data_IF_314794093218
#
_entry.id   IF_314794093218
#
_cell.length_a   1.000
_cell.length_b   1.000
_cell.length_c   1.000
_cell.angle_alpha   90.00
_cell.angle_beta   90.00
_cell.angle_gamma   90.00
#
_symmetry.space_group_name_H-M   'P 1'
#
loop_
_entity.id
_entity.type
_entity.pdbx_description
1 polymer ?
#
# COMPACT_ATOMS: atom_id res chain seq x y z
N UNK A 1 2.24 -16.11 15.19
CA UNK A 1 3.31 -15.71 15.85
C UNK A 1 4.30 -16.73 15.15
N UNK A 2 4.97 -16.02 14.51
CA UNK A 2 6.40 -17.32 14.04
C UNK A 2 7.19 -17.65 14.89
N UNK A 3 7.09 -19.27 15.24
CA UNK A 3 7.74 -19.48 16.19
C UNK A 3 9.45 -19.88 15.27
N UNK A 4 10.35 -19.48 16.12
CA UNK A 4 11.65 -20.25 15.50
C UNK A 4 11.83 -21.36 14.75
N UNK A 5 10.84 -22.58 14.92
CA UNK A 5 10.52 -23.87 14.77
C UNK A 5 9.78 -23.74 13.21
N UNK A 6 9.00 -22.79 13.02
CA UNK A 6 8.47 -22.63 11.74
C UNK A 6 9.00 -22.00 10.64
N UNK A 7 9.58 -22.72 9.51
CA UNK A 7 10.37 -22.02 8.52
C UNK A 7 8.96 -21.16 7.92
N UNK A 8 7.54 -22.12 7.03
CA UNK A 8 6.38 -21.46 6.61
C UNK A 8 5.81 -21.00 7.48
N UNK A 9 5.20 -19.51 7.63
CA UNK A 9 3.58 -19.67 7.73
C UNK A 9 2.41 -20.44 7.62
N UNK A 10 1.33 -21.31 7.45
CA UNK A 10 0.32 -21.58 7.02
C UNK A 10 -0.53 -20.78 6.39
N UNK A 11 -0.95 -21.31 5.50
CA UNK A 11 -1.55 -20.45 4.75
C UNK A 11 -1.07 -19.59 3.29
N UNK A 12 0.44 -19.24 3.84
CA UNK A 12 1.06 -18.55 2.89
C UNK A 12 1.05 -19.25 1.40
N UNK A 13 1.27 -20.10 1.32
CA UNK A 13 1.19 -20.72 -0.26
C UNK A 13 0.50 -20.64 -1.10
N UNK A 14 -1.15 -20.90 -0.44
CA UNK A 14 -2.27 -20.77 -0.99
C UNK A 14 -2.82 -19.40 -0.91
N UNK A 15 -2.30 -18.05 -0.59
CA UNK A 15 -2.44 -16.86 -0.55
C UNK A 15 -1.60 -16.46 -1.92
N UNK A 16 -0.57 -16.90 -1.55
CA UNK A 16 0.15 -16.32 -3.07
C UNK A 16 0.17 -17.26 -4.32
N UNK A 17 -0.74 -18.24 -4.24
CA UNK A 17 -0.79 -18.92 -5.32
C UNK A 17 -2.58 -18.32 -5.99
N UNK A 18 -3.06 -17.88 -5.10
CA UNK A 18 -4.46 -17.64 -5.48
C UNK A 18 -4.37 -15.73 -6.22
N UNK A 19 -3.50 -14.97 -5.25
CA UNK A 19 -3.14 -14.10 -5.88
C UNK A 19 -2.15 -14.01 -7.06
N UNK A 20 -1.47 -14.66 -7.45
CA UNK A 20 -0.22 -14.67 -8.45
C UNK A 20 -1.49 -15.41 -9.63
N UNK A 21 -2.60 -16.34 -9.39
CA UNK A 21 -3.51 -16.44 -10.64
C UNK A 21 -4.59 -14.99 -11.57
N UNK A 22 -4.99 -14.23 -10.12
CA UNK A 22 -5.80 -13.17 -10.32
C UNK A 22 -4.42 -11.98 -10.97
N UNK A 23 -3.64 -12.13 -10.24
CA UNK A 23 -2.49 -10.98 -11.28
C UNK A 23 -2.21 -11.25 -12.63
N UNK A 24 -2.01 -12.20 -12.76
CA UNK A 24 -1.70 -12.90 -14.11
C UNK A 24 -3.01 -12.65 -15.29
N UNK A 25 -3.94 -12.29 -14.74
CA UNK A 25 -5.63 -12.63 -15.36
C UNK A 25 -5.60 -11.05 -15.39
N UNK A 26 -5.27 -10.31 -14.75
CA UNK A 26 -4.93 -8.66 -14.85
C UNK A 26 -4.12 -8.62 -15.91
N UNK A 27 -3.16 -8.91 -16.03
CA UNK A 27 -1.82 -8.59 -16.44
C UNK A 27 -2.46 -8.90 -18.07
N UNK A 28 -2.55 -10.37 -18.47
CA UNK A 28 -3.59 -10.36 -19.42
C UNK A 28 -4.58 -9.50 -19.57
N UNK A 29 -5.81 -8.84 -19.26
CA UNK A 29 -6.46 -7.54 -19.40
C UNK A 29 -6.06 -6.53 -20.05
N UNK A 30 -4.36 -6.21 -19.35
CA UNK A 30 -3.69 -4.69 -19.09
C UNK A 30 -3.53 -4.66 -20.56
N UNK A 31 -2.44 -6.30 -21.20
CA UNK A 31 -1.81 -5.93 -22.25
C UNK A 31 -3.04 -6.50 -23.48
N UNK A 32 -4.03 -6.54 -23.26
CA UNK A 32 -5.24 -6.53 -24.14
C UNK A 32 -5.71 -5.61 -24.50
N UNK A 33 -5.91 -4.65 -23.51
CA UNK A 33 -6.58 -3.41 -23.18
C UNK A 33 -5.87 -2.49 -23.24
N UNK A 34 -4.46 -2.23 -23.23
CA UNK A 34 -3.75 -1.37 -23.34
C UNK A 34 -4.05 0.24 -22.84
N UNK A 35 -4.17 0.88 -22.15
CA UNK A 35 -4.84 1.71 -21.72
C UNK A 35 -4.95 2.11 -20.50
N UNK A 36 -4.26 1.13 -19.09
CA UNK A 36 -4.62 1.53 -17.50
C UNK A 36 -3.73 1.19 -17.28
N UNK A 37 -3.06 1.47 -15.87
CA UNK A 37 -2.26 1.10 -14.80
C UNK A 37 -2.97 1.00 -14.01
N UNK A 38 -2.36 -0.32 -13.51
CA UNK A 38 -3.07 -1.17 -12.33
C UNK A 38 -2.77 -1.32 -11.24
N UNK A 39 -3.40 -0.70 -9.95
CA UNK A 39 -2.47 -1.06 -8.55
C UNK A 39 -2.72 -1.48 -7.92
N UNK A 40 -2.18 -2.54 -7.51
CA UNK A 40 -2.98 -3.70 -6.91
C UNK A 40 -1.92 -3.66 -5.47
N UNK A 41 -3.17 -3.66 -4.62
CA UNK A 41 -2.87 -3.48 -3.40
C UNK A 41 -2.66 -4.99 -2.68
N UNK A 42 -1.88 -5.91 -1.67
CA UNK A 42 -1.62 -7.11 -1.59
C UNK A 42 -1.95 -6.90 -0.55
N UNK A 43 -2.29 -8.10 0.24
CA UNK A 43 -2.52 -8.46 1.42
C UNK A 43 -1.03 -8.56 2.93
N UNK A 44 -0.65 -8.43 4.01
CA UNK A 44 0.54 -8.43 4.11
C UNK A 44 1.20 -7.37 5.13
N UNK A 45 0.51 -7.26 6.13
CA UNK A 45 0.94 -6.03 6.95
C UNK A 45 2.37 -5.64 7.80
N UNK A 46 3.06 -6.99 7.91
CA UNK A 46 4.42 -6.68 8.78
C UNK A 46 5.30 -7.49 7.35
N UNK A 47 4.98 -7.66 6.31
CA UNK A 47 6.25 -8.16 5.20
C UNK A 47 5.46 -8.07 4.47
N UNK A 48 6.51 -7.82 2.90
CA UNK A 48 6.15 -7.58 1.89
C UNK A 48 6.80 -8.87 1.02
N UNK A 49 6.65 -10.38 1.69
CA UNK A 49 6.66 -11.80 1.16
C UNK A 49 5.84 -12.28 0.34
N UNK A 50 4.58 -12.07 0.49
CA UNK A 50 3.01 -11.93 -0.25
C UNK A 50 3.60 -11.60 -1.93
N UNK A 51 3.60 -9.98 -1.42
CA UNK A 51 3.97 -8.99 -2.85
C UNK A 51 5.48 -9.49 -3.35
N UNK A 52 6.82 -10.07 -2.83
CA UNK A 52 7.70 -10.58 -3.45
C UNK A 52 7.56 -11.84 -4.21
N UNK A 53 6.53 -12.93 -3.77
CA UNK A 53 6.27 -14.03 -4.19
C UNK A 53 5.73 -13.97 -5.34
N UNK A 54 4.32 -13.00 -5.50
CA UNK A 54 3.70 -12.71 -6.63
C UNK A 54 4.00 -12.04 -7.74
N UNK A 55 5.06 -10.93 -7.53
CA UNK A 55 6.07 -10.66 -8.16
C UNK A 55 7.12 -11.54 -9.27
N UNK A 56 7.59 -12.28 -8.19
CA UNK A 56 8.15 -13.58 -8.76
C UNK A 56 7.48 -14.14 -10.23
N UNK A 57 6.57 -14.22 -9.52
CA UNK A 57 5.35 -15.43 -10.60
C UNK A 57 4.78 -15.11 -11.68
N UNK A 58 4.61 -13.35 -11.63
CA UNK A 58 3.80 -12.75 -12.16
C UNK A 58 4.70 -12.11 -13.33
N UNK A 59 5.79 -11.57 -12.53
CA UNK A 59 7.05 -10.43 -13.24
C UNK A 59 5.94 -9.05 -13.58
N UNK A 60 5.57 -8.46 -12.95
CA UNK A 60 4.78 -7.08 -13.05
C UNK A 60 5.52 -6.04 -13.06
N UNK A 61 5.60 -4.84 -13.81
CA UNK A 61 6.00 -3.72 -14.28
C UNK A 61 6.86 -3.21 -12.88
N UNK A 62 6.46 -3.23 -11.79
CA UNK A 62 6.61 -2.39 -10.45
C UNK A 62 6.24 -3.44 -9.23
N UNK A 63 7.13 -3.76 -8.56
CA UNK A 63 7.29 -4.24 -7.45
C UNK A 63 7.14 -3.64 -5.70
N UNK A 64 6.51 -3.09 -4.83
CA UNK A 64 7.16 -2.12 -4.18
C UNK A 64 7.58 -3.48 -3.22
N UNK A 65 8.82 -3.27 -2.19
CA UNK A 65 8.69 -3.48 -1.07
C UNK A 65 9.30 -2.94 -0.02
N UNK A 66 8.74 -3.54 0.62
CA UNK A 66 8.09 -2.13 2.15
C UNK A 66 9.73 -2.60 3.24
N UNK A 67 10.23 -3.36 2.89
CA UNK A 67 11.81 -3.36 3.98
C UNK A 67 12.72 -2.77 3.07
N UNK A 68 12.80 -2.63 1.93
CA UNK A 68 13.57 -1.62 0.80
C UNK A 68 13.10 -0.33 0.79
N UNK A 69 12.17 0.07 1.46
CA UNK A 69 11.67 1.38 1.41
C UNK A 69 12.31 2.05 2.95
N UNK A 70 12.50 1.08 3.65
CA UNK A 70 12.94 1.20 5.12
C UNK A 70 14.40 1.61 5.08
N UNK A 71 14.61 0.06 4.75
CA UNK A 71 16.20 0.73 4.42
C UNK A 71 17.11 1.76 3.74
N UNK A 72 16.67 1.94 2.81
CA UNK A 72 16.92 3.13 2.04
C UNK A 72 16.23 4.14 2.24
N UNK A 73 15.49 4.24 3.40
CA UNK A 73 15.22 5.38 4.26
C UNK A 73 14.44 6.63 3.18
N UNK A 74 13.44 5.81 2.21
CA UNK A 74 12.71 6.29 1.14
C UNK A 74 11.77 6.73 1.65
N UNK A 75 11.42 8.52 1.02
CA UNK A 75 10.07 9.28 1.36
C UNK A 75 9.15 8.65 0.68
N UNK A 76 7.87 9.02 0.99
CA UNK A 76 6.86 8.88 0.22
C UNK A 76 7.06 9.04 -1.21
N UNK A 77 7.25 10.46 -1.99
CA UNK A 77 8.36 11.28 -3.06
C UNK A 77 8.59 10.09 -3.70
N UNK A 78 9.71 10.03 -3.09
CA UNK A 78 10.92 8.77 -3.73
C UNK A 78 10.17 7.96 -4.63
N UNK A 79 9.42 7.15 -3.76
CA UNK A 79 8.77 5.90 -4.38
C UNK A 79 8.06 6.49 -5.57
N UNK A 80 6.82 7.85 -5.15
CA UNK A 80 6.38 8.46 -6.19
C UNK A 80 6.90 8.87 -7.76
N UNK A 81 8.12 9.25 -7.72
CA UNK A 81 9.14 8.93 -8.47
C UNK A 81 9.50 8.02 -8.83
N UNK A 82 9.84 7.41 -8.57
CA UNK A 82 10.15 5.99 -9.11
C UNK A 82 9.19 5.40 -10.29
N UNK A 83 7.84 5.19 -9.47
CA UNK A 83 6.72 4.98 -10.31
C UNK A 83 6.58 5.90 -11.71
N UNK A 84 6.59 7.15 -11.12
CA UNK A 84 6.19 8.29 -12.21
C UNK A 84 7.49 8.32 -13.48
N UNK A 85 8.55 7.61 -13.33
CA UNK A 85 9.50 7.59 -14.20
C UNK A 85 9.45 6.45 -14.73
N UNK A 86 9.27 5.15 -14.64
CA UNK A 86 8.79 4.23 -15.39
C UNK A 86 7.66 4.15 -15.68
N UNK A 87 6.45 4.84 -15.49
CA UNK A 87 5.23 5.14 -16.11
C UNK A 87 5.13 6.16 -17.67
N UNK A 88 6.93 6.74 -17.59
CA UNK A 88 6.93 7.76 -18.17
C UNK A 88 7.70 7.08 -18.91
N UNK A 89 8.67 6.31 -19.31
CA UNK A 89 9.66 5.32 -19.58
C UNK A 89 8.52 4.35 -20.49
N UNK A 90 8.27 4.11 -20.22
CA UNK A 90 6.97 3.49 -20.60
C UNK A 90 5.54 3.40 -22.17
N UNK A 91 5.46 4.47 -21.47
CA UNK A 91 4.67 5.78 -21.90
C UNK A 91 5.82 6.27 -23.74
N UNK A 92 6.71 6.53 -23.31
CA UNK A 92 7.71 6.92 -24.56
C UNK A 92 7.62 6.19 -25.67
N UNK A 93 7.86 4.92 -25.15
CA UNK A 93 7.61 3.29 -26.03
C UNK A 93 6.12 2.57 -26.29
N UNK A 94 5.10 4.00 -26.42
CA UNK A 94 3.83 3.79 -26.77
C UNK A 94 2.80 2.73 -25.26
N UNK A 95 3.18 2.65 -24.27
CA UNK A 95 2.70 1.69 -23.24
C UNK A 95 2.15 2.47 -22.32
N UNK A 96 1.26 2.86 -22.63
CA UNK A 96 0.40 3.50 -21.35
C UNK A 96 -0.30 2.67 -20.46
N UNK A 97 0.26 1.81 -20.32
CA UNK A 97 -0.33 0.29 -19.32
C UNK A 97 1.03 -0.12 -18.52
N UNK A 98 0.62 -0.68 -17.26
CA UNK A 98 1.23 -2.18 -16.71
C UNK A 98 0.27 -2.32 -15.46
N UNK A 99 1.32 -2.90 -14.33
CA UNK A 99 0.92 -3.15 -13.11
C UNK A 99 1.89 -2.89 -12.08
N UNK A 100 1.62 -2.58 -11.22
CA UNK A 100 2.09 -2.28 -9.96
C UNK A 100 1.59 -2.23 -8.90
N UNK A 101 2.63 -3.33 -7.66
CA UNK A 101 2.17 -3.84 -6.62
C UNK A 101 2.42 -3.60 -5.47
N UNK A 102 1.80 -3.83 -4.53
CA UNK A 102 2.08 -2.67 -3.48
C UNK A 102 1.36 -3.34 -2.68
N UNK A 103 2.36 -3.77 -1.18
CA UNK A 103 2.20 -4.60 0.01
C UNK A 103 1.15 -3.48 0.78
N UNK A 104 0.24 -4.29 1.75
CA UNK A 104 -0.46 -3.37 2.51
C UNK A 104 0.09 -2.50 3.61
N UNK A 105 1.10 -3.22 4.21
CA UNK A 105 1.72 -2.26 5.12
C UNK A 105 2.96 -1.19 4.48
N UNK A 106 2.93 -1.45 3.53
CA UNK A 106 3.96 -0.08 2.98
C UNK A 106 3.97 1.44 3.39
N UNK A 107 2.80 1.54 3.93
CA UNK A 107 2.71 3.23 4.64
C UNK A 107 3.58 3.10 5.68
N UNK A 108 3.30 2.49 6.51
CA UNK A 108 3.95 2.05 8.03
C UNK A 108 5.58 2.15 7.60
N UNK A 109 5.91 1.55 6.91
CA UNK A 109 7.43 1.58 6.60
C UNK A 109 8.13 2.57 5.57
N UNK A 110 7.36 3.58 5.53
CA UNK A 110 7.39 4.58 5.23
C UNK A 110 7.84 5.75 6.33
N UNK A 111 9.51 6.20 6.47
CA UNK A 111 9.98 6.51 8.37
C UNK A 111 9.49 7.65 8.68
N UNK A 112 8.71 8.71 7.96
CA UNK A 112 7.39 9.75 7.96
C UNK A 112 6.48 9.25 8.65
N UNK A 113 6.24 8.30 7.84
CA UNK A 113 4.07 8.72 8.23
C UNK A 113 3.64 6.96 9.82
N UNK A 114 5.85 6.01 9.58
CA UNK A 114 5.39 5.18 10.52
C UNK A 114 5.81 6.08 11.92
N UNK A 115 6.50 7.06 11.88
CA UNK A 115 6.47 7.75 13.27
C UNK A 115 5.72 8.45 13.47
N UNK A 116 4.89 8.87 12.70
CA UNK A 116 2.97 9.82 12.35
C UNK A 116 2.33 8.73 13.28
N UNK A 117 2.63 7.74 12.74
CA UNK A 117 1.46 6.18 13.19
C UNK A 117 1.66 6.00 14.35
N UNK A 118 3.14 6.24 15.21
CA UNK A 118 3.40 5.63 16.34
C UNK A 118 2.75 7.09 17.38
N UNK A 119 3.14 8.05 17.24
CA UNK A 119 2.72 9.00 18.27
C UNK A 119 0.81 9.01 18.23
N UNK A 120 0.54 8.39 16.96
CA UNK A 120 -0.97 8.93 17.09
C UNK A 120 -1.42 7.81 17.54
N UNK A 121 -1.00 6.53 18.10
CA UNK A 121 -1.45 5.50 18.76
C UNK A 121 -1.28 5.61 19.98
N UNK A 122 0.45 6.27 20.03
CA UNK A 122 0.23 6.88 21.54
C UNK A 122 -0.98 7.79 22.04
N UNK A 123 -0.80 8.94 20.97
CA UNK A 123 -1.71 10.36 21.82
C UNK A 123 -2.80 9.39 22.43
N UNK A 124 -3.43 8.47 21.63
CA UNK A 124 -5.15 8.07 20.95
C UNK A 124 -5.03 7.11 22.50
N UNK A 125 -4.02 6.07 22.68
CA UNK A 125 -4.18 5.13 23.52
C UNK A 125 -4.79 6.06 25.03
N UNK A 126 -3.69 7.35 25.09
CA UNK A 126 -3.53 8.02 26.83
C UNK A 126 -4.95 9.07 26.42
N UNK A 127 -5.51 9.49 25.62
CA UNK A 127 -6.77 10.66 25.69
C UNK A 127 -7.83 9.57 24.68
N UNK A 128 -8.12 8.49 24.16
CA UNK A 128 -9.04 7.38 23.62
C UNK A 128 -10.14 8.06 24.31
N UNK A 129 -10.50 8.43 25.06
CA UNK A 129 -12.10 8.49 25.71
C UNK A 129 -12.88 9.79 25.62
N UNK A 130 -12.32 10.75 25.29
CA UNK A 130 -12.19 12.42 25.17
C UNK A 130 -12.38 12.45 23.62
N UNK A 131 -11.63 11.77 23.14
CA UNK A 131 -11.43 11.72 21.45
C UNK A 131 -12.46 10.94 20.79
N UNK A 132 -13.41 9.59 21.24
CA UNK A 132 -14.65 9.71 20.75
C UNK A 132 -15.51 10.16 20.45
N UNK A 133 -15.74 10.76 21.37
CA UNK A 133 -17.24 12.11 21.44
C UNK A 133 -17.17 13.00 20.50
N UNK A 134 -16.06 13.54 20.13
CA UNK A 134 -15.66 14.42 18.98
C UNK A 134 -16.43 14.51 17.77
N UNK A 135 -16.71 15.58 17.19
CA UNK A 135 -17.38 15.64 16.18
C UNK A 135 -15.61 15.10 15.00
N UNK A 136 -15.76 15.03 13.80
CA UNK A 136 -14.95 14.91 12.52
C UNK A 136 -13.61 16.04 12.83
N UNK A 137 -14.40 17.31 12.23
CA UNK A 137 -13.50 18.16 12.47
C UNK A 137 -13.15 18.51 13.91
N UNK A 138 -13.10 18.69 15.09
CA UNK A 138 -12.66 18.47 16.23
C UNK A 138 -12.16 17.69 16.59
N UNK A 139 -11.97 16.09 15.78
CA UNK A 139 -11.08 15.31 16.33
C UNK A 139 -9.41 15.41 15.45
N UNK A 140 -10.02 16.00 13.87
CA UNK A 140 -8.47 16.61 13.53
C UNK A 140 -8.11 17.48 13.89
N UNK A 141 -8.74 18.27 14.55
CA UNK A 141 -8.32 19.81 15.38
C UNK A 141 -7.27 19.39 16.73
N UNK A 142 -7.67 18.25 17.33
CA UNK A 142 -7.33 17.42 18.58
C UNK A 142 -6.29 17.19 18.37
N UNK A 143 -5.87 16.01 17.24
CA UNK A 143 -4.97 15.73 16.70
C UNK A 143 -3.21 16.77 16.23
N UNK A 144 -3.90 17.59 15.48
CA UNK A 144 -3.04 18.44 14.81
C UNK A 144 -2.34 19.61 16.04
N UNK A 145 -3.21 19.79 17.46
CA UNK A 145 -2.76 20.56 18.78
C UNK A 145 -1.68 19.94 19.58
N UNK A 146 -1.72 18.04 19.06
CA UNK A 146 -1.20 17.22 20.55
C UNK A 146 0.35 16.89 19.89
N UNK A 147 0.15 16.56 18.12
CA UNK A 147 1.29 16.22 17.30
C UNK A 147 2.61 16.96 17.62
N UNK A 148 3.47 16.55 17.50
CA UNK A 148 4.63 17.09 17.71
C UNK A 148 4.81 18.09 16.51
N UNK A 149 5.81 18.77 15.90
CA UNK A 149 6.05 19.99 14.98
C UNK A 149 6.24 19.01 13.70
N UNK A 150 7.46 18.18 13.83
CA UNK A 150 7.37 17.07 12.96
C UNK A 150 6.46 16.06 11.74
N UNK A 151 5.77 15.75 13.02
CA UNK A 151 4.18 14.81 12.61
C UNK A 151 3.49 15.62 11.72
N UNK A 152 3.17 16.68 12.65
CA UNK A 152 2.63 17.47 12.31
C UNK A 152 2.68 18.32 10.97
N UNK A 153 3.50 18.61 10.16
CA UNK A 153 4.04 19.01 9.29
C UNK A 153 3.50 18.09 7.84
N UNK A 154 4.01 16.34 8.37
CA UNK A 154 3.74 14.93 8.10
C UNK A 154 2.58 15.14 7.57
N UNK A 155 1.55 15.14 8.32
CA UNK A 155 0.13 14.97 8.43
C UNK A 155 -0.33 15.91 7.73
N UNK A 156 -0.05 16.84 7.58
CA UNK A 156 -0.45 18.39 6.57
C UNK A 156 0.06 17.87 5.42
N UNK A 157 0.72 17.33 4.74
CA UNK A 157 1.03 16.93 3.57
C UNK A 157 0.34 15.77 3.03
N UNK A 158 -0.63 14.96 3.64
CA UNK A 158 -1.52 13.72 3.56
C UNK A 158 -2.79 14.27 3.03
N UNK A 159 -3.05 13.69 1.90
CA UNK A 159 -4.22 13.67 1.44
C UNK A 159 -5.42 13.91 2.59
N UNK A 160 -6.47 14.55 2.31
CA UNK A 160 -7.37 14.48 3.73
C UNK A 160 -8.16 13.04 3.80
N UNK A 161 -8.28 12.17 2.71
CA UNK A 161 -8.61 10.75 3.07
C UNK A 161 -7.90 10.04 3.24
N UNK A 162 -6.64 10.10 3.43
CA UNK A 162 -5.63 9.27 4.49
C UNK A 162 -5.40 10.07 5.59
N UNK A 163 -5.20 11.26 5.59
CA UNK A 163 -5.37 11.71 7.28
C UNK A 163 -6.53 11.42 7.80
N UNK A 164 -7.42 11.31 7.56
CA UNK A 164 -9.26 10.85 7.82
C UNK A 164 -8.70 9.30 8.31
N UNK A 165 -8.16 8.38 7.22
CA UNK A 165 -8.35 7.04 7.55
C UNK A 165 -7.26 6.78 9.22
N UNK A 166 -6.01 7.60 8.89
CA UNK A 166 -5.11 7.95 10.04
C UNK A 166 -5.69 7.82 11.63
N UNK A 167 -6.85 8.67 11.73
CA UNK A 167 -7.81 9.34 12.65
C UNK A 167 -8.74 8.65 13.42
N UNK A 168 -9.55 7.97 12.31
CA UNK A 168 -10.72 7.23 12.46
C UNK A 168 -10.34 5.42 13.08
N UNK A 169 -10.44 4.79 12.03
CA UNK A 169 -9.84 3.41 12.12
C UNK A 169 -8.91 2.71 12.91
N UNK A 170 -9.65 2.20 13.78
CA UNK A 170 -8.70 1.53 15.18
C UNK A 170 -9.16 -0.11 15.23
N UNK A 171 -8.07 -0.93 15.21
CA UNK A 171 -8.56 -2.08 15.33
C UNK A 171 -8.99 -2.05 17.12
N UNK A 172 -9.49 -3.65 17.53
CA UNK A 172 -9.54 -3.91 18.89
C UNK A 172 -8.55 -3.63 20.43
N UNK A 173 -7.20 -3.40 19.27
CA UNK A 173 -6.29 -2.97 20.62
C UNK A 173 -6.05 -1.46 20.71
N UNK A 174 -6.66 -0.75 19.62
CA UNK A 174 -6.54 0.85 19.81
C UNK A 174 -5.71 1.41 19.12
N UNK A 175 -4.57 0.65 17.85
CA UNK A 175 -3.95 0.90 16.80
C UNK A 175 -4.63 1.28 15.43
N UNK A 176 -4.21 2.27 15.06
CA UNK A 176 -4.12 2.09 13.70
C UNK A 176 -4.65 0.98 12.55
N UNK A 177 -5.49 1.22 12.12
CA UNK A 177 -5.87 0.28 11.53
C UNK A 177 -5.67 0.43 9.66
N UNK A 178 -3.99 0.07 9.75
CA UNK A 178 -3.50 0.49 8.30
C UNK A 178 -3.99 -0.52 7.23
N UNK A 179 -4.48 -1.34 7.27
CA UNK A 179 -5.68 -2.48 6.39
C UNK A 179 -6.27 -2.11 5.90
N UNK A 180 -7.61 -0.57 6.09
CA UNK A 180 -8.46 0.09 5.49
C UNK A 180 -7.45 1.49 4.60
N UNK A 181 -6.53 1.65 5.16
CA UNK A 181 -5.80 2.77 4.59
C UNK A 181 -5.32 2.34 2.79
N UNK A 182 -6.57 3.19 1.46
CA UNK A 182 -6.62 2.89 0.24
C UNK A 182 -5.51 3.39 0.03
N UNK A 183 -4.02 2.67 0.43
CA UNK A 183 -2.80 2.95 -0.08
C UNK A 183 -2.60 2.92 -1.38
N UNK A 184 -2.85 2.34 -2.52
CA UNK A 184 -3.29 1.74 -4.04
C UNK A 184 -3.95 3.04 -4.51
N UNK A 185 -4.65 3.66 -4.00
CA UNK A 185 -5.25 4.80 -4.39
C UNK A 185 -4.62 6.57 -4.41
N UNK A 186 -4.18 6.17 -2.40
CA UNK A 186 -3.12 7.79 -2.57
C UNK A 186 -2.01 7.58 -4.06
N UNK A 187 -1.09 6.45 -3.81
CA UNK A 187 0.12 6.32 -4.55
C UNK A 187 -0.44 6.44 -6.26
N UNK A 188 -1.50 6.17 -6.72
CA UNK A 188 -1.81 6.41 -8.01
C UNK A 188 -2.55 7.83 -7.80
N UNK A 189 -2.87 8.36 -7.07
CA UNK A 189 -3.42 10.19 -7.18
C UNK A 189 -1.82 10.74 -7.21
N UNK A 190 -1.00 10.53 -6.74
CA UNK A 190 0.00 11.35 -6.58
C UNK A 190 1.09 11.01 -7.16
N UNK A 191 0.96 9.78 -7.90
CA UNK A 191 1.68 9.57 -9.61
C UNK A 191 0.98 10.39 -10.57
N UNK A 192 -0.35 10.37 -10.64
CA UNK A 192 -1.00 11.25 -11.67
C UNK A 192 -0.64 12.63 -11.59
N UNK A 193 -0.36 13.40 -10.13
CA UNK A 193 -0.02 14.55 -10.00
C UNK A 193 0.95 15.06 -10.46
N UNK A 194 2.51 13.74 -10.31
CA UNK A 194 3.66 14.39 -10.56
C UNK A 194 3.63 14.16 -11.93
N UNK A 195 3.11 13.05 -13.06
CA UNK A 195 2.62 13.19 -14.39
C UNK A 195 2.47 14.33 -14.95
N UNK A 196 1.39 15.00 -14.51
CA UNK A 196 1.03 16.07 -14.75
C UNK A 196 1.56 17.43 -14.40
N UNK A 197 2.75 17.59 -13.15
CA UNK A 197 3.66 18.37 -13.46
C UNK A 197 4.19 18.28 -14.26
N UNK A 198 5.42 17.11 -14.61
CA UNK A 198 6.08 16.59 -15.74
C UNK A 198 5.28 16.57 -17.12
N UNK A 199 3.75 16.83 -17.48
CA UNK A 199 3.24 17.14 -18.61
C UNK A 199 3.62 18.84 -19.14
N UNK A 200 3.43 19.55 -17.78
CA UNK A 200 3.56 20.56 -18.09
C UNK A 200 4.99 21.21 -18.00
N UNK A 201 5.57 20.46 -17.56
CA UNK A 201 7.50 20.99 -17.93
C UNK A 201 7.62 20.30 -19.42
N UNK A 202 6.69 19.20 -20.18
CA UNK A 202 7.34 18.76 -21.33
C UNK A 202 8.42 17.40 -21.12
N UNK A 203 7.91 17.19 -19.86
CA UNK A 203 9.03 15.70 -19.78
C UNK A 203 7.97 14.49 -19.76
N UNK A 204 6.91 14.43 -19.68
CA UNK A 204 5.17 13.45 -19.83
C UNK A 204 4.47 13.67 -21.09
N UNK A 205 4.36 12.68 -22.33
CA UNK A 205 3.44 13.13 -23.27
C UNK A 205 2.84 11.59 -22.99
N UNK A 206 2.26 11.25 -22.24
CA UNK A 206 1.44 10.04 -22.27
C UNK A 206 0.41 9.73 -22.20
N UNK A 207 -0.47 9.02 -21.42
CA UNK A 207 -1.91 9.07 -21.28
C UNK A 207 -2.12 8.09 -19.84
N UNK A 208 -2.51 8.89 -19.01
CA UNK A 208 -2.62 7.60 -17.40
C UNK A 208 -3.52 7.71 -16.87
N UNK A 209 -3.75 6.28 -16.52
CA UNK A 209 -5.89 6.06 -16.20
C UNK A 209 -5.09 5.40 -15.29
N UNK A 210 -5.60 5.06 -13.69
CA UNK A 210 -5.45 3.91 -13.30
C UNK A 210 -6.41 3.33 -12.03
N UNK A 211 -6.17 2.17 -12.39
CA UNK A 211 -7.60 1.79 -12.15
C UNK A 211 -6.62 0.29 -10.34
N UNK A 212 -7.45 0.76 -9.24
CA UNK A 212 -7.17 0.09 -8.14
C UNK A 212 -8.07 -1.01 -7.73
N UNK A 213 -7.22 -2.25 -7.28
CA UNK A 213 -7.50 -3.64 -6.96
C UNK A 213 -7.10 -3.95 -5.49
N UNK A 214 -7.67 -4.59 -4.27
CA UNK A 214 -7.48 -4.55 -3.09
C UNK A 214 -7.44 -6.49 -3.32
N UNK A 215 -6.14 -7.04 -3.13
CA UNK A 215 -6.47 -8.57 -2.94
C UNK A 215 -6.17 -9.21 -1.31
N UNK A 216 -7.35 -9.17 -0.82
CA UNK A 216 -7.20 -9.96 0.88
C UNK A 216 -8.09 -11.03 1.40
N UNK A 217 -9.05 -10.65 1.27
CA UNK A 217 -9.78 -11.90 1.47
C UNK A 217 -10.18 -13.22 0.91
N UNK A 218 -9.47 -12.99 -0.47
CA UNK A 218 -9.61 -14.20 -1.72
C UNK A 218 -8.74 -15.21 -1.20
N UNK A 219 -7.43 -15.07 -0.74
CA UNK A 219 -6.30 -15.43 -0.59
C UNK A 219 -7.06 -16.34 0.90
N UNK A 220 -7.26 -16.05 1.58
CA UNK A 220 -7.68 -16.45 3.34
C UNK A 220 -9.01 -17.38 3.01
N UNK A 221 -10.29 -17.28 1.51
CA UNK A 221 -11.29 -17.98 1.54
C UNK A 221 -11.00 -18.59 0.51
N UNK A 222 -9.86 -19.03 -0.24
CA UNK A 222 -9.49 -20.16 -1.14
C UNK A 222 -9.39 -21.42 -0.49
N UNK A 223 -9.52 -22.19 -1.59
CA UNK A 223 -9.25 -23.68 -1.16
C UNK A 223 -7.43 -23.53 -1.07
N UNK A 224 -7.30 -24.60 0.37
CA UNK A 224 -5.85 -24.58 0.79
C UNK A 224 -5.21 -25.43 -0.46
N UNK A 225 -4.14 -24.85 -0.79
CA UNK A 225 -3.06 -25.64 -1.63
C UNK A 225 -2.45 -26.60 -1.04
N UNK A 226 -2.50 -27.84 -2.17
CA UNK A 226 -1.71 -29.22 -1.90
C UNK A 226 -0.82 -28.99 -0.40
N UNK A 227 0.10 -27.75 -0.98
CA UNK A 227 1.55 -27.59 0.30
C UNK A 227 0.62 -27.13 1.69
N UNK A 228 -0.67 -26.34 1.42
CA UNK A 228 -0.45 -26.07 3.15
C UNK A 228 -1.92 -26.67 3.34
N UNK A 229 -2.35 -27.62 2.67
CA UNK A 229 -3.07 -29.00 3.10
C UNK A 229 -2.28 -30.21 3.70
N UNK A 230 -1.01 -30.74 3.15
CA UNK A 230 -0.49 -31.20 3.87
C UNK A 230 0.19 -31.12 4.69
N UNK A 231 0.32 -29.61 5.20
CA UNK A 231 1.13 -28.97 6.35
C UNK A 231 0.18 -29.05 7.16
N UNK A 232 -0.97 -28.80 6.71
CA UNK A 232 -1.99 -28.65 8.21
C UNK A 232 -2.46 -30.20 8.91
N UNK A 233 -2.26 -31.31 7.58
CA UNK A 233 -2.45 -32.69 8.24
C UNK A 233 -1.13 -33.22 8.97
N UNK A 234 -0.13 -32.69 8.97
CA UNK A 234 1.48 -33.01 9.63
C UNK A 234 1.08 -32.64 10.87
#
# INVERSE_FOLDING_TARGET
MKNEQIETSFGFDTATKTYSELIGNIERDCNSARKYWHFIKLMGRSASHIALECALQTQPNICIISEEVEAKDLTLNDIIEEIASAVAHRAANGQNYGVVLIPEGLIEFVPAIGRLIHELNDLLAAHGADYKDLDKDAQRAYIMSHLSAENKATFETLPYSVARQLSLDRDPHGNVQVSLIETEKLISEMVEAKLDEWAKDGKYNGHFAALHHFMGYEGRCAAPSNFDADYCYA
#
